data_IF_036697517247
#
_entry.id   IF_036697517247
#
_cell.length_a   1.000
_cell.length_b   1.000
_cell.length_c   1.000
_cell.angle_alpha   90.00
_cell.angle_beta   90.00
_cell.angle_gamma   90.00
#
_symmetry.space_group_name_H-M   'P 1'
#
loop_
_entity.id
_entity.type
_entity.pdbx_description
1 polymer ?
#
# COMPACT_ATOMS: atom_id res chain seq x y z
N UNK A 1 21.33 31.69 -23.81
CA UNK A 1 19.90 31.39 -24.20
C UNK A 1 18.64 30.89 -22.79
N UNK A 2 18.43 32.63 -22.62
CA UNK A 2 17.23 32.48 -21.23
C UNK A 2 16.14 31.85 -21.47
N UNK A 3 15.42 30.95 -21.05
CA UNK A 3 14.23 30.10 -21.28
C UNK A 3 13.59 30.96 -19.64
N UNK A 4 12.66 31.91 -20.44
CA UNK A 4 11.85 32.50 -19.56
C UNK A 4 10.57 31.39 -19.22
N UNK A 5 10.48 30.95 -18.20
CA UNK A 5 9.23 29.99 -18.07
C UNK A 5 8.05 31.36 -17.36
N UNK A 6 7.29 31.76 -17.58
CA UNK A 6 6.11 32.65 -17.56
C UNK A 6 5.18 31.65 -16.80
N UNK A 7 5.33 31.41 -15.60
CA UNK A 7 4.55 30.97 -15.08
C UNK A 7 3.25 32.01 -14.70
N UNK A 8 2.22 31.79 -15.54
CA UNK A 8 0.58 32.51 -15.29
C UNK A 8 0.49 32.58 -13.75
N UNK A 9 0.67 33.42 -12.89
CA UNK A 9 0.38 32.93 -11.62
C UNK A 9 -1.14 33.31 -11.13
N UNK A 10 -1.76 32.05 -11.32
CA UNK A 10 -2.96 31.62 -10.75
C UNK A 10 -3.36 32.51 -8.75
N UNK A 11 -4.36 33.51 -9.46
CA UNK A 11 -4.81 34.18 -8.32
C UNK A 11 -5.68 33.17 -7.19
N UNK A 12 -4.96 33.08 -6.20
CA UNK A 12 -5.75 32.25 -4.78
C UNK A 12 -7.18 32.24 -4.99
N UNK A 13 -7.97 33.41 -5.18
CA UNK A 13 -9.19 33.58 -5.11
C UNK A 13 -9.82 32.37 -6.09
N UNK A 14 -8.96 32.61 -7.51
CA UNK A 14 -9.33 31.27 -8.37
C UNK A 14 -9.70 29.86 -7.79
N UNK A 15 -8.52 29.75 -7.36
CA UNK A 15 -8.17 28.27 -6.22
C UNK A 15 -9.22 28.26 -5.81
N UNK A 16 -9.54 29.14 -4.52
CA UNK A 16 -10.80 29.14 -3.67
C UNK A 16 -11.92 28.86 -4.32
N UNK A 17 -12.58 29.52 -5.18
CA UNK A 17 -13.47 29.67 -6.10
C UNK A 17 -13.95 28.08 -7.05
N UNK A 18 -12.67 27.25 -7.59
CA UNK A 18 -12.69 26.31 -8.55
C UNK A 18 -12.75 25.09 -7.29
N UNK A 19 -12.17 25.26 -6.34
CA UNK A 19 -12.50 24.28 -4.79
C UNK A 19 -14.61 24.70 -4.53
N UNK A 20 -14.75 25.57 -4.13
CA UNK A 20 -15.98 25.52 -3.83
C UNK A 20 -16.84 25.18 -5.09
N UNK A 21 -16.87 25.35 -6.27
CA UNK A 21 -17.56 24.43 -7.82
C UNK A 21 -17.32 23.30 -7.64
N UNK A 22 -16.28 22.28 -7.71
CA UNK A 22 -15.71 21.30 -7.17
C UNK A 22 -16.56 20.58 -6.04
N UNK A 23 -16.90 21.28 -5.10
CA UNK A 23 -17.96 20.28 -4.19
C UNK A 23 -19.26 20.79 -3.98
N UNK A 24 -19.71 21.43 -4.68
CA UNK A 24 -21.23 22.11 -5.33
C UNK A 24 -21.63 20.29 -6.03
N UNK A 25 -20.79 20.35 -7.41
CA UNK A 25 -20.45 19.29 -8.22
C UNK A 25 -20.31 18.02 -7.33
N UNK A 26 -19.89 17.52 -6.32
CA UNK A 26 -19.23 16.13 -5.75
C UNK A 26 -21.01 15.93 -4.83
N UNK A 27 -21.64 16.97 -4.33
CA UNK A 27 -22.43 16.95 -3.83
C UNK A 27 -24.28 16.68 -4.79
N UNK A 28 -23.85 17.04 -5.46
CA UNK A 28 -24.93 16.48 -6.76
C UNK A 28 -24.79 15.36 -7.31
N UNK A 29 -23.70 15.35 -7.60
CA UNK A 29 -23.77 13.72 -7.99
C UNK A 29 -23.81 12.78 -6.71
N UNK A 30 -23.69 12.98 -5.75
CA UNK A 30 -24.03 12.07 -4.43
C UNK A 30 -25.22 12.02 -4.47
N UNK A 31 -26.64 13.34 -4.38
CA UNK A 31 -27.76 13.39 -4.71
C UNK A 31 -28.31 12.01 -5.85
N UNK A 32 -27.58 12.38 -7.04
CA UNK A 32 -28.20 11.50 -8.12
C UNK A 32 -27.57 9.99 -7.77
N UNK A 33 -26.83 9.71 -7.34
CA UNK A 33 -26.41 8.25 -6.66
C UNK A 33 -27.65 8.01 -5.82
N UNK A 34 -27.88 8.66 -4.85
CA UNK A 34 -28.88 8.08 -3.66
C UNK A 34 -29.87 8.00 -4.35
N UNK A 35 -30.33 8.97 -5.54
CA UNK A 35 -31.79 8.57 -6.36
C UNK A 35 -31.70 7.40 -7.16
N UNK A 36 -31.00 7.13 -7.59
CA UNK A 36 -30.82 5.80 -8.64
C UNK A 36 -30.46 4.65 -7.86
N UNK A 37 -29.90 4.48 -6.69
CA UNK A 37 -29.44 3.27 -6.05
C UNK A 37 -30.40 2.78 -5.31
N UNK A 38 -32.07 3.10 -5.68
CA UNK A 38 -33.20 2.93 -5.30
C UNK A 38 -34.22 2.04 -6.46
N UNK A 39 -33.45 1.93 -7.81
CA UNK A 39 -33.84 1.86 -8.75
C UNK A 39 -33.49 0.70 -9.46
N UNK A 40 -32.52 -0.57 -9.06
CA UNK A 40 -31.48 -1.69 -9.87
C UNK A 40 -32.01 -2.62 -9.03
N UNK A 41 -32.92 -2.61 -8.33
CA UNK A 41 -32.76 -4.13 -7.13
C UNK A 41 -34.54 -4.76 -7.31
N UNK A 42 -34.99 -4.53 -8.72
CA UNK A 42 -35.91 -5.10 -8.81
C UNK A 42 -36.51 -5.78 -10.73
N UNK A 43 -35.88 -7.35 -10.51
CA UNK A 43 -36.57 -7.81 -11.33
C UNK A 43 -37.63 -7.44 -12.55
N UNK A 44 -37.24 -7.40 -13.54
CA UNK A 44 -38.28 -7.84 -14.60
C UNK A 44 -39.46 -8.24 -14.13
N UNK A 45 -40.52 -7.15 -14.66
CA UNK A 45 -41.87 -6.40 -14.88
C UNK A 45 -42.18 -5.78 -15.41
N UNK A 46 -42.30 -5.62 -16.60
CA UNK A 46 -42.98 -4.71 -17.89
C UNK A 46 -44.06 -4.28 -17.68
N UNK A 47 -44.18 -2.82 -17.09
CA UNK A 47 -45.45 -2.49 -17.10
C UNK A 47 -46.27 -1.71 -18.27
N UNK A 48 -47.49 -1.89 -18.76
CA UNK A 48 -47.72 -1.20 -20.02
C UNK A 48 -48.61 -0.11 -19.00
N UNK A 49 -48.24 0.63 -19.51
CA UNK A 49 -48.80 1.92 -18.96
C UNK A 49 -49.22 3.03 -20.42
N UNK A 50 -50.84 3.24 -20.09
CA UNK A 50 -51.15 3.92 -21.36
C UNK A 50 -51.08 5.45 -21.25
N UNK A 51 -51.25 6.05 -22.60
CA UNK A 51 -50.80 7.17 -22.37
C UNK A 51 -51.86 8.15 -21.69
N UNK A 52 -51.23 8.66 -20.29
CA UNK A 52 -51.80 10.54 -19.81
C UNK A 52 -51.63 11.96 -20.22
N UNK A 53 -52.13 12.24 -20.81
CA UNK A 53 -51.67 13.64 -21.21
C UNK A 53 -51.62 14.88 -19.85
N UNK A 54 -50.43 15.15 -19.99
CA UNK A 54 -50.13 16.45 -18.71
C UNK A 54 -49.54 17.71 -19.45
N UNK A 55 -50.11 18.75 -19.16
CA UNK A 55 -49.93 20.07 -19.79
C UNK A 55 -48.09 20.33 -19.47
N UNK A 56 -47.87 21.02 -20.79
CA UNK A 56 -46.62 21.54 -21.14
C UNK A 56 -46.45 23.13 -20.80
N UNK A 57 -46.17 23.38 -19.03
CA UNK A 57 -45.76 24.42 -18.49
C UNK A 57 -44.35 24.80 -19.20
N UNK A 58 -44.64 26.07 -19.71
CA UNK A 58 -43.40 26.77 -20.41
C UNK A 58 -42.60 27.44 -19.70
N UNK A 59 -41.68 26.67 -19.27
CA UNK A 59 -40.11 27.43 -18.49
C UNK A 59 -39.55 27.78 -19.14
N UNK A 60 -39.13 29.05 -19.49
CA UNK A 60 -38.17 29.88 -20.63
C UNK A 60 -36.61 28.93 -19.92
N UNK A 61 -35.88 28.96 -21.07
CA UNK A 61 -34.72 28.12 -20.67
C UNK A 61 -34.14 29.26 -20.30
N UNK A 62 -32.84 29.41 -19.23
CA UNK A 62 -31.80 30.06 -18.79
C UNK A 62 -31.08 30.68 -19.55
N UNK A 63 -30.40 32.10 -20.62
CA UNK A 63 -29.58 32.40 -21.19
C UNK A 63 -28.60 32.14 -20.53
N UNK A 64 -27.39 30.98 -21.28
CA UNK A 64 -26.36 30.82 -20.90
C UNK A 64 -25.30 31.54 -21.77
N UNK A 65 -24.80 33.05 -21.23
CA UNK A 65 -23.94 33.39 -22.01
C UNK A 65 -22.69 33.26 -21.28
N UNK A 66 -21.62 32.21 -21.56
CA UNK A 66 -20.37 32.00 -20.86
C UNK A 66 -19.62 31.88 -22.07
N UNK A 67 -18.18 32.45 -22.02
CA UNK A 67 -17.74 32.46 -23.42
C UNK A 67 -17.38 30.89 -23.63
N UNK A 68 -17.06 30.58 -24.90
CA UNK A 68 -16.64 28.86 -25.24
C UNK A 68 -15.17 28.38 -24.63
N UNK A 69 -15.38 28.36 -23.29
CA UNK A 69 -14.32 27.23 -23.38
C UNK A 69 -13.68 26.06 -23.93
N UNK A 70 -12.53 26.37 -24.69
CA UNK A 70 -11.24 25.12 -25.04
C UNK A 70 -11.76 23.64 -25.42
N UNK A 71 -12.37 23.33 -26.21
CA UNK A 71 -12.97 22.38 -26.77
C UNK A 71 -11.79 21.49 -26.84
N UNK A 72 -10.59 21.54 -27.23
CA UNK A 72 -9.63 20.36 -27.17
C UNK A 72 -9.26 19.91 -26.02
N UNK A 73 -9.14 20.39 -25.00
CA UNK A 73 -8.47 19.63 -23.58
C UNK A 73 -9.85 18.47 -23.25
N UNK A 74 -11.17 18.88 -23.68
CA UNK A 74 -12.12 17.94 -23.60
C UNK A 74 -12.25 16.83 -24.03
N UNK A 75 -11.56 16.94 -25.17
CA UNK A 75 -11.12 15.98 -26.27
C UNK A 75 -10.36 14.74 -25.61
N UNK A 76 -9.27 15.07 -25.38
CA UNK A 76 -8.29 14.50 -25.21
C UNK A 76 -8.99 13.66 -23.06
N UNK A 77 -9.46 14.57 -22.92
CA UNK A 77 -10.06 13.52 -21.52
C UNK A 77 -11.13 12.53 -21.85
N UNK A 78 -11.61 13.07 -22.39
CA UNK A 78 -12.89 11.76 -23.44
C UNK A 78 -12.38 10.65 -23.88
N UNK A 79 -11.41 10.77 -24.71
CA UNK A 79 -10.61 9.86 -25.41
C UNK A 79 -9.74 8.75 -23.94
N UNK A 80 -8.87 9.56 -23.40
CA UNK A 80 -8.40 8.76 -22.07
C UNK A 80 -9.62 8.17 -21.58
N UNK A 81 -10.46 8.90 -21.16
CA UNK A 81 -12.01 8.53 -20.21
C UNK A 81 -12.78 6.85 -21.15
N UNK A 82 -12.66 7.03 -22.42
CA UNK A 82 -13.05 6.04 -23.50
C UNK A 82 -11.94 4.80 -23.41
N UNK A 83 -10.36 5.02 -24.23
CA UNK A 83 -9.83 3.76 -23.66
C UNK A 83 -10.01 3.06 -22.18
N UNK A 84 -10.12 3.82 -21.16
CA UNK A 84 -10.05 2.85 -19.89
C UNK A 84 -11.40 2.50 -20.15
N UNK A 85 -12.60 2.82 -20.15
CA UNK A 85 -13.66 2.03 -20.29
C UNK A 85 -13.35 0.78 -21.15
N UNK A 86 -13.06 1.09 -22.43
CA UNK A 86 -12.34 -0.30 -23.16
C UNK A 86 -12.13 -1.24 -22.10
N UNK A 87 -10.78 -0.86 -21.33
CA UNK A 87 -10.12 -1.98 -21.14
C UNK A 87 -10.94 -2.43 -20.21
N UNK A 88 -11.65 -1.99 -19.02
CA UNK A 88 -12.41 -2.24 -17.93
C UNK A 88 -13.33 -3.40 -18.73
N UNK A 89 -13.95 -3.26 -19.53
CA UNK A 89 -14.92 -4.49 -20.55
C UNK A 89 -14.16 -5.22 -20.84
N UNK A 90 -13.12 -4.81 -21.74
CA UNK A 90 -12.11 -5.98 -21.65
C UNK A 90 -11.78 -6.83 -20.33
N UNK A 91 -12.04 -6.75 -19.35
CA UNK A 91 -11.50 -7.51 -17.92
C UNK A 91 -13.17 -8.21 -17.83
N UNK A 92 -13.74 -7.30 -17.83
CA UNK A 92 -15.28 -8.23 -17.44
C UNK A 92 -15.18 -9.35 -18.22
N UNK A 93 -15.11 -8.62 -19.55
CA UNK A 93 -15.53 -9.84 -20.56
C UNK A 93 -14.79 -11.69 -20.28
N UNK A 94 -13.04 -10.93 -20.08
CA UNK A 94 -12.27 -11.99 -20.25
C UNK A 94 -12.18 -12.89 -18.44
N UNK A 95 -12.95 -12.16 -17.62
CA UNK A 95 -13.39 -12.81 -16.07
C UNK A 95 -14.79 -13.54 -16.27
N UNK A 96 -15.50 -13.50 -17.75
CA UNK A 96 -16.56 -14.45 -17.45
C UNK A 96 -16.76 -15.48 -18.22
N UNK A 97 -15.01 -15.52 -19.15
CA UNK A 97 -14.94 -16.57 -20.30
C UNK A 97 -14.49 -17.54 -19.61
N UNK A 98 -14.88 -19.07 -19.60
CA UNK A 98 -13.93 -19.93 -19.25
C UNK A 98 -12.79 -20.73 -20.21
N UNK A 99 -11.85 -19.58 -20.35
CA UNK A 99 -11.01 -19.86 -20.94
C UNK A 99 -9.83 -19.58 -19.88
N UNK A 100 -9.59 -20.00 -19.09
CA UNK A 100 -8.11 -19.94 -18.74
C UNK A 100 -7.07 -20.87 -19.42
N UNK A 101 -6.20 -20.26 -19.97
CA UNK A 101 -5.20 -21.11 -20.38
C UNK A 101 -4.57 -20.62 -19.41
N UNK A 102 -3.80 -22.02 -18.47
CA UNK A 102 -3.15 -21.85 -17.46
C UNK A 102 -1.98 -20.90 -17.75
N UNK A 103 -2.23 -19.57 -17.32
CA UNK A 103 -1.04 -18.64 -16.35
C UNK A 103 -0.37 -19.40 -15.55
N UNK A 104 1.17 -19.79 -15.87
CA UNK A 104 2.13 -20.43 -15.76
C UNK A 104 1.63 -20.17 -14.47
N UNK A 105 1.45 -20.86 -13.01
CA UNK A 105 1.34 -20.78 -12.07
C UNK A 105 2.21 -20.88 -11.07
N UNK A 106 3.97 -20.42 -11.75
CA UNK A 106 5.05 -19.73 -11.38
C UNK A 106 4.98 -18.07 -11.18
N UNK A 107 4.01 -17.52 -11.72
CA UNK A 107 4.31 -16.23 -11.25
C UNK A 107 3.44 -15.61 -9.81
N UNK A 108 2.93 -16.51 -9.40
CA UNK A 108 2.12 -16.19 -8.29
C UNK A 108 3.22 -16.42 -7.00
N UNK A 109 4.19 -14.95 -6.33
CA UNK A 109 5.18 -15.29 -5.31
C UNK A 109 4.42 -15.28 -4.30
N UNK A 110 4.37 -17.10 -3.45
CA UNK A 110 3.23 -17.03 -2.35
C UNK A 110 4.32 -17.04 -0.87
N UNK A 111 4.68 -16.02 -0.58
CA UNK A 111 5.64 -15.29 0.89
C UNK A 111 5.28 -16.34 1.59
N UNK A 112 3.84 -17.36 1.53
CA UNK A 112 3.72 -18.26 2.62
C UNK A 112 4.67 -19.30 2.43
N UNK A 113 5.25 -19.99 1.05
CA UNK A 113 5.88 -20.89 1.39
C UNK A 113 7.43 -20.64 1.07
N UNK A 114 8.00 -21.11 2.31
CA UNK A 114 9.57 -20.87 2.20
C UNK A 114 10.02 -22.37 1.39
N UNK A 115 10.81 -21.95 0.22
CA UNK A 115 11.09 -23.16 -0.11
C UNK A 115 12.17 -23.91 0.68
N UNK A 116 11.81 -24.76 1.99
CA UNK A 116 12.99 -25.81 2.65
C UNK A 116 14.00 -26.73 0.92
N UNK A 117 13.44 -26.52 0.19
CA UNK A 117 14.36 -27.02 -1.08
C UNK A 117 15.17 -26.62 -1.24
N UNK A 118 15.19 -25.11 -1.76
CA UNK A 118 16.19 -24.14 -2.12
C UNK A 118 17.48 -23.80 -1.57
N UNK A 119 17.31 -24.10 -0.17
CA UNK A 119 18.63 -23.89 1.16
C UNK A 119 19.27 -25.05 0.99
N UNK A 120 19.33 -26.01 0.64
CA UNK A 120 20.00 -27.18 -0.08
C UNK A 120 21.16 -27.07 -1.38
N UNK A 121 20.03 -26.66 -2.27
CA UNK A 121 20.76 -26.16 -3.48
C UNK A 121 21.66 -25.21 -3.53
N UNK A 122 21.26 -23.89 -2.63
CA UNK A 122 21.96 -22.70 -2.31
C UNK A 122 23.17 -22.69 -1.40
N UNK A 123 23.22 -23.51 -0.25
CA UNK A 123 24.31 -24.55 0.47
C UNK A 123 24.93 -24.72 -0.69
N UNK A 124 24.88 -25.42 -1.54
CA UNK A 124 25.81 -26.54 -2.41
C UNK A 124 26.28 -25.74 -3.53
N UNK A 125 25.72 -24.58 -4.00
CA UNK A 125 26.27 -23.61 -4.84
C UNK A 125 27.36 -22.70 -3.96
N UNK A 126 26.74 -22.12 -2.77
CA UNK A 126 27.85 -21.96 -1.84
C UNK A 126 29.68 -21.99 -1.69
N UNK A 127 28.77 -23.58 -1.18
CA UNK A 127 30.46 -24.33 -1.37
C UNK A 127 30.97 -24.67 -2.88
N UNK A 128 30.26 -24.73 -3.60
CA UNK A 128 31.34 -24.58 -4.93
C UNK A 128 31.54 -23.61 -5.26
N UNK A 129 30.72 -22.47 -5.23
CA UNK A 129 31.96 -21.02 -5.26
C UNK A 129 32.76 -20.73 -4.31
N UNK A 130 32.76 -21.24 -3.13
CA UNK A 130 33.80 -20.83 -2.01
C UNK A 130 35.14 -21.93 -2.63
N UNK A 131 34.65 -23.31 -3.33
CA UNK A 131 36.07 -24.06 -3.97
C UNK A 131 36.49 -23.63 -5.04
N UNK A 132 35.92 -22.72 -5.88
CA UNK A 132 36.44 -22.37 -7.09
C UNK A 132 36.94 -20.77 -6.48
N UNK A 133 37.28 -20.19 -6.00
CA UNK A 133 37.20 -18.82 -5.48
C UNK A 133 38.73 -18.49 -4.45
N UNK A 134 39.83 -19.95 -4.31
CA UNK A 134 40.94 -20.07 -3.96
C UNK A 134 42.02 -18.92 -3.94
N UNK A 135 41.52 -18.47 -5.23
CA UNK A 135 42.77 -17.52 -5.26
C UNK A 135 41.81 -16.01 -5.46
N UNK A 136 41.83 -15.24 -4.66
CA UNK A 136 42.71 -13.71 -4.41
C UNK A 136 42.39 -13.36 -3.00
N UNK A 137 43.38 -12.83 -1.98
CA UNK A 137 43.15 -12.24 -0.58
C UNK A 137 43.28 -13.28 0.55
N UNK A 138 44.45 -14.02 0.94
CA UNK A 138 44.51 -13.48 2.38
C UNK A 138 44.84 -12.52 3.39
N UNK A 139 43.65 -11.78 3.77
CA UNK A 139 43.34 -11.54 5.14
C UNK A 139 43.46 -12.59 6.30
N UNK A 140 44.21 -12.92 6.95
CA UNK A 140 44.38 -13.98 7.59
C UNK A 140 43.54 -13.13 9.09
N UNK A 141 42.22 -13.01 9.10
CA UNK A 141 41.35 -13.12 10.28
C UNK A 141 41.21 -14.56 10.88
N UNK A 142 41.05 -14.52 12.17
CA UNK A 142 41.37 -15.79 12.89
C UNK A 142 39.51 -15.93 12.35
N UNK A 143 39.34 -17.21 11.88
CA UNK A 143 38.00 -17.89 11.91
C UNK A 143 37.79 -18.50 13.64
N UNK A 144 37.20 -16.79 14.13
CA UNK A 144 36.82 -17.59 15.34
C UNK A 144 35.87 -18.30 15.46
N UNK A 145 35.92 -19.52 15.85
CA UNK A 145 35.05 -21.02 15.71
C UNK A 145 33.57 -20.12 16.99
N UNK A 146 32.46 -20.11 16.43
CA UNK A 146 31.26 -19.22 16.96
C UNK A 146 31.24 -20.49 17.90
N UNK A 147 31.51 -20.09 19.21
CA UNK A 147 31.26 -21.00 20.49
C UNK A 147 29.84 -20.06 20.68
N UNK A 148 28.82 -21.25 21.44
CA UNK A 148 27.52 -20.42 21.68
C UNK A 148 27.55 -19.85 22.90
N UNK A 149 28.96 -19.76 23.57
CA UNK A 149 29.05 -19.03 24.90
C UNK A 149 30.18 -17.54 24.62
N UNK A 150 29.40 -16.85 23.82
CA UNK A 150 30.47 -15.51 22.93
C UNK A 150 29.32 -14.59 24.15
N UNK A 151 30.36 -13.89 24.98
CA UNK A 151 29.37 -12.88 25.91
C UNK A 151 28.91 -11.97 25.19
N UNK A 152 27.70 -11.04 25.89
CA UNK A 152 26.69 -10.34 25.01
C UNK A 152 27.82 -8.45 25.71
N UNK A 153 27.40 -7.97 24.76
CA UNK A 153 28.26 -6.82 25.25
C UNK A 153 27.00 -5.47 24.93
N UNK A 154 27.23 -4.62 25.28
CA UNK A 154 26.60 -3.03 24.74
C UNK A 154 26.74 -2.60 23.68
N UNK A 155 26.01 -2.23 22.68
CA UNK A 155 26.72 -1.34 21.14
C UNK A 155 25.04 -0.64 21.28
N UNK A 156 25.92 0.92 20.97
CA UNK A 156 24.82 1.68 20.26
C UNK A 156 24.82 1.73 18.51
N UNK A 157 23.09 1.74 18.40
CA UNK A 157 23.05 1.67 17.21
C UNK A 157 23.01 2.94 16.22
N UNK A 158 22.96 3.13 15.27
CA UNK A 158 23.20 4.41 14.73
C UNK A 158 21.78 5.52 14.91
N UNK A 159 20.61 4.77 15.64
CA UNK A 159 19.73 5.95 15.95
C UNK A 159 20.02 5.69 17.64
N UNK A 160 20.99 5.93 18.48
CA UNK A 160 21.35 5.70 19.30
C UNK A 160 20.96 5.15 20.67
N UNK A 161 20.41 3.90 20.00
CA UNK A 161 19.64 3.32 21.07
C UNK A 161 20.81 1.79 21.49
N UNK A 162 20.97 1.49 22.86
CA UNK A 162 21.86 0.49 23.27
C UNK A 162 21.03 -0.88 23.14
N UNK A 163 21.86 -1.67 22.50
CA UNK A 163 21.61 -2.99 21.78
C UNK A 163 22.28 -4.09 22.83
N UNK A 164 22.35 -5.03 22.95
CA UNK A 164 23.02 -6.81 23.39
C UNK A 164 23.46 -7.17 22.26
N UNK A 165 24.79 -7.53 22.46
CA UNK A 165 25.05 -7.92 20.99
C UNK A 165 26.15 -9.04 21.07
N UNK A 166 26.35 -10.08 20.75
CA UNK A 166 27.64 -10.66 20.65
C UNK A 166 28.87 -10.18 20.44
N UNK A 167 29.74 -10.43 21.26
CA UNK A 167 30.98 -9.81 21.10
C UNK A 167 31.56 -9.57 19.83
N UNK A 168 31.68 -11.14 19.20
CA UNK A 168 32.26 -10.95 17.65
C UNK A 168 31.51 -9.68 16.79
N UNK A 169 29.93 -10.33 16.58
CA UNK A 169 29.29 -8.85 16.22
C UNK A 169 29.64 -7.65 16.75
N UNK A 170 29.53 -7.07 17.87
CA UNK A 170 30.31 -5.57 18.12
C UNK A 170 31.48 -5.06 17.77
N UNK A 171 32.27 -6.22 17.66
CA UNK A 171 33.72 -5.70 16.83
C UNK A 171 33.40 -5.65 15.13
N UNK A 172 32.86 -6.56 14.84
CA UNK A 172 32.57 -5.46 13.22
C UNK A 172 31.49 -4.39 13.11
N UNK A 173 30.42 -4.37 14.52
CA UNK A 173 29.77 -3.15 14.21
C UNK A 173 30.73 -1.97 14.58
N UNK A 174 31.70 -1.98 15.15
CA UNK A 174 32.82 -1.06 15.19
C UNK A 174 33.69 -0.66 14.47
N UNK A 175 34.03 -1.22 13.53
CA UNK A 175 34.95 -1.91 12.53
C UNK A 175 33.90 -0.89 11.28
N UNK A 176 32.67 -1.02 11.25
CA UNK A 176 32.23 -0.32 10.18
C UNK A 176 31.94 0.68 10.59
N UNK A 177 31.49 1.14 11.65
CA UNK A 177 31.72 2.67 11.81
C UNK A 177 32.75 3.25 11.81
N UNK A 178 34.30 2.96 12.20
CA UNK A 178 35.37 3.15 11.62
C UNK A 178 35.47 3.72 10.05
N UNK A 179 35.03 2.47 9.57
CA UNK A 179 35.30 2.51 7.49
C UNK A 179 34.63 3.27 7.08
N UNK A 180 33.04 3.80 7.76
CA UNK A 180 32.77 4.74 7.13
C UNK A 180 32.68 5.70 7.36
N UNK A 181 33.83 6.49 8.06
CA UNK A 181 34.42 7.94 8.29
C UNK A 181 33.47 8.88 8.79
N UNK A 182 32.71 8.22 9.93
CA UNK A 182 32.36 9.49 10.61
C UNK A 182 33.49 9.39 11.99
N UNK A 183 34.56 9.30 11.78
CA UNK A 183 35.63 9.96 12.86
C UNK A 183 34.87 11.04 13.14
N UNK A 184 35.22 11.60 14.15
CA UNK A 184 34.81 13.19 14.03
C UNK A 184 36.19 13.78 13.73
N UNK A 185 35.68 14.48 12.05
CA UNK A 185 36.55 15.50 11.72
C UNK A 185 36.80 16.19 12.93
N UNK A 186 38.21 16.21 13.44
CA UNK A 186 38.80 16.96 14.52
C UNK A 186 38.68 18.62 14.23
N UNK A 187 37.05 18.98 15.13
CA UNK A 187 36.90 20.43 14.75
C UNK A 187 37.87 21.18 14.84
N UNK A 188 38.63 21.21 14.19
CA UNK A 188 39.99 22.08 13.84
C UNK A 188 39.13 23.65 13.75
N UNK A 189 39.57 24.56 14.83
CA UNK A 189 39.24 25.45 15.14
C UNK A 189 38.83 26.51 14.52
N UNK A 190 37.88 26.81 13.68
CA UNK A 190 37.79 27.55 12.34
C UNK A 190 37.84 28.93 13.59
N UNK A 191 38.80 29.95 12.76
CA UNK A 191 38.58 31.52 13.98
C UNK A 191 37.28 31.88 13.97
N UNK A 192 36.52 31.77 15.01
CA UNK A 192 35.18 32.50 15.73
C UNK A 192 34.80 33.81 14.72
N UNK A 193 34.22 33.63 14.05
CA UNK A 193 33.34 34.18 13.51
C UNK A 193 32.12 35.05 14.80
N UNK A 194 32.73 35.94 15.39
CA UNK A 194 31.85 36.38 16.55
C UNK A 194 30.68 37.06 16.05
N UNK A 195 29.56 36.23 15.52
CA UNK A 195 28.28 36.93 14.90
C UNK A 195 27.54 36.60 16.43
N UNK A 196 27.11 38.08 16.73
CA UNK A 196 26.61 37.87 18.07
C UNK A 196 25.54 37.09 18.35
N UNK A 197 25.68 36.61 19.53
CA UNK A 197 24.23 35.29 19.95
C UNK A 197 23.46 36.45 20.74
N UNK A 198 22.51 36.77 19.99
CA UNK A 198 21.04 37.33 20.16
C UNK A 198 20.39 35.95 20.75
N UNK A 199 19.75 36.01 22.27
CA UNK A 199 19.39 34.92 22.74
C UNK A 199 18.05 35.15 21.98
N UNK A 200 17.92 34.03 21.86
CA UNK A 200 16.59 33.66 20.73
C UNK A 200 15.01 33.54 21.78
N UNK A 201 14.54 34.83 21.61
CA UNK A 201 13.54 35.38 22.68
C UNK A 201 12.58 34.13 22.80
N UNK A 202 12.26 33.39 23.74
CA UNK A 202 10.86 32.43 23.79
C UNK A 202 10.23 32.36 22.64
N UNK A 203 10.76 31.80 21.35
CA UNK A 203 9.86 31.10 20.60
C UNK A 203 9.15 30.24 21.05
N UNK A 204 7.34 30.09 21.40
CA UNK A 204 7.11 29.42 21.86
C UNK A 204 6.81 28.39 20.57
N UNK A 205 6.83 27.10 20.48
CA UNK A 205 6.87 26.07 19.95
C UNK A 205 5.52 26.16 18.95
N UNK A 206 5.63 26.68 17.56
CA UNK A 206 5.09 27.00 16.61
C UNK A 206 4.43 25.90 15.65
N UNK A 207 3.69 25.09 15.80
CA UNK A 207 3.10 23.64 15.38
C UNK A 207 3.22 23.85 13.62
N UNK A 208 2.80 24.75 13.40
CA UNK A 208 2.68 25.13 12.02
C UNK A 208 4.37 24.95 11.20
N UNK A 209 5.34 25.12 11.62
CA UNK A 209 6.79 25.22 11.43
C UNK A 209 7.64 23.98 11.67
N UNK A 210 6.67 23.31 12.36
CA UNK A 210 7.47 21.68 12.68
C UNK A 210 7.43 20.68 11.56
N UNK A 211 8.50 20.82 11.21
CA UNK A 211 8.59 19.72 9.98
C UNK A 211 8.53 18.29 10.16
N UNK A 212 7.35 17.53 10.30
CA UNK A 212 7.18 16.15 10.82
C UNK A 212 7.84 15.37 9.63
N UNK A 213 8.61 15.56 9.41
CA UNK A 213 9.61 14.83 8.49
C UNK A 213 8.98 13.14 8.91
N UNK A 214 8.38 12.52 8.19
CA UNK A 214 7.31 11.07 8.27
C UNK A 214 6.84 10.67 9.10
N UNK A 215 5.77 10.51 8.60
CA UNK A 215 4.81 9.06 8.61
C UNK A 215 3.57 8.80 9.75
N UNK A 216 3.22 9.94 10.52
CA UNK A 216 2.33 10.34 11.00
C UNK A 216 1.08 11.52 10.88
N UNK A 217 0.18 10.80 9.79
CA UNK A 217 -0.87 12.65 9.52
C UNK A 217 -1.71 12.32 10.68
N UNK A 218 -1.41 14.01 11.41
CA UNK A 218 -2.36 14.13 12.36
C UNK A 218 -3.48 14.83 11.77
N UNK A 219 -4.46 14.59 11.98
CA UNK A 219 -5.72 15.05 11.22
C UNK A 219 -6.04 16.28 12.17
N UNK A 220 -5.55 17.89 11.45
CA UNK A 220 -5.97 19.32 11.39
C UNK A 220 -7.22 19.55 11.41
N UNK A 221 -7.76 19.43 13.03
CA UNK A 221 -9.18 19.34 12.87
C UNK A 221 -9.50 21.60 12.79
N UNK A 222 -10.55 21.42 12.42
CA UNK A 222 -10.97 22.78 12.65
C UNK A 222 -11.28 23.45 13.95
N UNK A 223 -10.90 24.90 14.23
CA UNK A 223 -11.29 25.25 15.12
C UNK A 223 -12.78 25.65 16.06
N UNK A 224 -13.23 25.40 14.91
CA UNK A 224 -14.95 25.84 15.34
C UNK A 224 -15.45 24.57 15.27
N UNK A 225 -16.05 24.29 16.84
CA UNK A 225 -16.53 23.26 17.51
C UNK A 225 -17.58 22.41 16.41
N UNK A 226 -18.64 22.74 15.71
CA UNK A 226 -19.48 22.08 14.87
C UNK A 226 -18.88 21.52 13.72
N UNK A 227 -17.81 22.42 13.01
CA UNK A 227 -17.15 21.86 12.32
C UNK A 227 -16.03 20.83 12.79
N UNK A 228 -15.45 20.72 13.78
CA UNK A 228 -15.27 19.32 14.41
C UNK A 228 -15.83 18.69 14.55
N UNK A 229 -16.64 18.61 15.51
CA UNK A 229 -17.79 17.49 15.27
C UNK A 229 -18.22 16.72 14.38
N UNK A 230 -18.26 17.23 12.71
CA UNK A 230 -18.81 16.77 12.02
C UNK A 230 -17.32 16.37 11.07
N UNK A 231 -16.15 16.43 11.31
CA UNK A 231 -14.95 16.13 11.01
C UNK A 231 -14.91 14.31 11.68
N UNK A 232 -15.16 14.77 13.10
CA UNK A 232 -14.86 13.54 13.67
C UNK A 232 -15.76 12.36 13.53
N UNK A 233 -17.03 13.00 12.89
CA UNK A 233 -18.40 11.98 12.44
C UNK A 233 -18.03 11.49 11.56
N UNK A 234 -17.21 12.09 10.58
CA UNK A 234 -17.31 11.85 9.28
C UNK A 234 -15.76 10.80 9.33
N UNK A 235 -14.67 10.87 10.34
CA UNK A 235 -13.52 10.09 10.45
C UNK A 235 -14.19 8.92 11.11
N UNK A 236 -15.34 8.63 12.61
CA UNK A 236 -15.65 7.32 12.54
C UNK A 236 -16.25 6.66 11.68
N UNK A 237 -16.82 7.21 10.58
CA UNK A 237 -17.54 6.32 9.53
C UNK A 237 -16.65 5.95 8.80
N UNK A 238 -15.39 6.61 8.29
CA UNK A 238 -14.31 5.91 7.55
C UNK A 238 -13.60 5.04 8.57
N UNK A 239 -13.71 4.87 9.33
CA UNK A 239 -13.12 4.07 10.85
C UNK A 239 -14.04 2.74 10.21
N UNK A 240 -15.06 3.13 10.49
CA UNK A 240 -16.51 2.05 10.59
C UNK A 240 -16.32 0.91 9.31
N UNK A 241 -15.96 1.83 8.04
CA UNK A 241 -15.58 1.08 6.85
C UNK A 241 -14.72 0.49 6.54
N UNK A 242 -13.74 0.93 7.05
CA UNK A 242 -12.44 -0.24 7.54
C UNK A 242 -12.20 -1.25 8.26
N UNK A 243 -13.27 -1.22 9.22
CA UNK A 243 -13.16 -1.99 10.28
C UNK A 243 -14.42 -3.22 9.91
N UNK A 244 -15.15 -3.17 9.34
CA UNK A 244 -16.20 -3.82 8.61
C UNK A 244 -15.32 -4.70 7.31
N UNK A 245 -14.67 -3.96 6.65
CA UNK A 245 -13.58 -4.45 5.59
C UNK A 245 -12.42 -5.52 6.10
N UNK A 246 -12.17 -5.16 7.21
CA UNK A 246 -11.17 -5.95 7.44
C UNK A 246 -11.56 -7.12 7.88
N UNK A 247 -12.87 -6.89 8.74
CA UNK A 247 -13.81 -8.54 9.37
C UNK A 247 -14.27 -9.16 8.37
N UNK A 248 -14.45 -8.40 7.12
CA UNK A 248 -14.88 -9.46 6.09
C UNK A 248 -13.98 -10.54 5.62
N UNK A 249 -12.31 -9.83 5.24
CA UNK A 249 -11.01 -10.20 5.36
C UNK A 249 -10.85 -11.32 5.94
N UNK A 250 -10.99 -11.25 7.49
CA UNK A 250 -10.81 -12.20 8.25
C UNK A 250 -11.63 -13.46 8.77
N UNK A 251 -13.33 -13.02 8.34
CA UNK A 251 -14.15 -14.44 8.04
C UNK A 251 -13.69 -14.81 6.46
N UNK A 252 -13.44 -14.44 5.78
CA UNK A 252 -13.25 -15.33 3.99
C UNK A 252 -12.07 -16.14 4.72
N UNK A 253 -10.90 -15.21 5.33
CA UNK A 253 -9.76 -16.26 5.59
C UNK A 253 -9.95 -17.11 6.04
N UNK A 254 -10.74 -17.31 7.49
CA UNK A 254 -11.69 -18.58 8.31
C UNK A 254 -12.38 -19.50 7.84
N UNK A 255 -13.21 -19.13 6.83
CA UNK A 255 -13.82 -19.96 5.89
C UNK A 255 -13.12 -20.46 5.30
N UNK A 256 -11.53 -19.94 4.70
CA UNK A 256 -10.84 -20.82 3.45
C UNK A 256 -10.12 -21.89 4.34
N UNK A 257 -9.45 -21.76 5.83
CA UNK A 257 -8.90 -22.42 6.49
C UNK A 257 -10.35 -23.73 6.70
N UNK A 258 -11.16 -23.48 7.12
CA UNK A 258 -12.04 -24.51 7.59
C UNK A 258 -12.59 -25.37 6.16
N UNK A 259 -12.45 -25.07 5.29
CA UNK A 259 -12.34 -25.51 3.72
C UNK A 259 -11.27 -26.56 3.27
N UNK A 260 -9.99 -25.93 3.57
CA UNK A 260 -8.61 -26.56 3.48
C UNK A 260 -8.40 -27.74 4.40
N UNK A 261 -9.25 -27.61 6.08
CA UNK A 261 -8.92 -28.44 6.82
C UNK A 261 -10.14 -29.45 6.41
N UNK A 262 -10.87 -29.71 6.07
CA UNK A 262 -12.09 -30.45 5.24
C UNK A 262 -11.70 -31.17 4.75
N UNK A 263 -11.15 -30.37 3.13
CA UNK A 263 -10.39 -31.07 2.15
C UNK A 263 -9.73 -32.42 2.75
N UNK A 264 -8.31 -31.64 3.85
CA UNK A 264 -7.36 -32.62 4.26
C UNK A 264 -8.08 -33.96 4.93
N UNK A 265 -9.34 -33.70 5.74
CA UNK A 265 -9.78 -34.73 6.46
C UNK A 265 -10.20 -35.91 5.20
N UNK A 266 -10.90 -35.61 3.98
CA UNK A 266 -11.22 -36.36 3.54
C UNK A 266 -10.23 -37.38 2.62
N UNK A 267 -9.21 -36.32 2.42
CA UNK A 267 -7.99 -37.10 1.30
C UNK A 267 -7.65 -38.34 2.53
N UNK A 268 -7.42 -37.86 3.84
CA UNK A 268 -7.17 -38.96 4.88
C UNK A 268 -7.91 -39.93 4.94
N UNK A 269 -9.07 -39.84 4.89
CA UNK A 269 -10.10 -41.06 4.72
C UNK A 269 -9.90 -41.65 3.96
N UNK A 270 -9.55 -41.34 2.24
CA UNK A 270 -10.17 -41.67 1.50
C UNK A 270 -8.35 -42.37 1.24
N UNK A 271 -7.22 -42.06 1.83
CA UNK A 271 -5.93 -42.67 2.37
C UNK A 271 -6.12 -44.31 3.35
N UNK A 272 -6.88 -43.69 4.15
CA UNK A 272 -7.17 -44.90 4.66
C UNK A 272 -7.85 -46.14 4.43
N UNK A 273 -8.86 -46.04 3.91
CA UNK A 273 -9.84 -46.69 2.54
C UNK A 273 -8.94 -47.02 1.69
N UNK A 274 -8.30 -46.72 1.12
CA UNK A 274 -7.26 -47.39 0.01
C UNK A 274 -6.30 -48.32 0.65
N UNK A 275 -5.98 -48.07 1.96
CA UNK A 275 -4.63 -48.90 2.50
C UNK A 275 -5.97 -50.07 3.32
N UNK A 276 -6.71 -49.70 3.72
CA UNK A 276 -7.33 -50.82 4.30
C UNK A 276 -7.94 -51.90 3.20
N UNK A 277 -8.04 -51.17 1.78
CA UNK A 277 -8.45 -52.34 1.28
C UNK A 277 -7.49 -53.09 0.49
N UNK A 278 -5.99 -51.94 0.27
CA UNK A 278 -4.86 -53.21 0.01
C UNK A 278 -4.47 -54.31 1.00
N UNK A 279 -5.05 -53.56 2.19
CA UNK A 279 -4.23 -55.01 3.50
C UNK A 279 -5.53 -56.22 3.24
N UNK A 280 -6.46 -56.24 2.66
CA UNK A 280 -7.30 -57.37 2.83
C UNK A 280 -7.13 -58.54 1.89
N UNK A 281 -6.32 -58.48 1.10
CA UNK A 281 -5.67 -59.57 0.37
C UNK A 281 -4.52 -60.38 0.99
N UNK A 282 -5.03 -61.61 1.68
CA UNK A 282 -3.74 -62.15 2.49
C UNK A 282 -3.38 -62.66 1.03
N UNK A 283 -1.57 -62.77 0.60
CA UNK A 283 -1.50 -63.59 -0.31
C UNK A 283 -1.77 -65.50 0.09
N UNK A 284 -2.56 -65.99 -0.02
CA UNK A 284 -3.22 -67.46 0.03
C UNK A 284 -2.06 -68.07 -0.62
N UNK A 285 -1.07 -67.90 -0.50
CA UNK A 285 0.40 -68.85 -0.88
C UNK A 285 -0.57 -70.40 -0.96
N UNK A 286 -0.13 -70.72 -2.35
CA UNK A 286 -0.08 -71.69 -2.89
C UNK A 286 0.67 -72.67 -3.03
#
# INVERSE_FOLDING_TARGET
>A
MNVNNSYKSISQSSILNLKAELFKKKASIQQVSNANLNQDLYFSVKPKVSPSPVEEAQIPPPKKSGPPLEKPLNEKIKLSLNMKAEKYRKLLLKSTYEDYEPLEEDSLVDFSRMPVEDTEKLLSRLIREEENNEEVIHSQGPQHILTFDDPLEEVIDEFGRTRMVPRHEAIRIKHEQDVHGNSPIPLSMSPMVQDEYKPVQNAHYSEDFEIRTKSVFFYRFSANEDMRQEQMKALRALESLSDTQRAAVQQAKRLDLHRRANRKEIILSKRQEFISLMCVHPLTEV
#
